data_IF_573942554111
#
_entry.id   IF_573942554111
#
_cell.length_a   1.000
_cell.length_b   1.000
_cell.length_c   1.000
_cell.angle_alpha   90.00
_cell.angle_beta   90.00
_cell.angle_gamma   90.00
#
_symmetry.space_group_name_H-M   'P 1'
#
loop_
_entity.id
_entity.type
_entity.pdbx_description
1 polymer ?
#
# COMPACT_ATOMS: atom_id res chain seq x y z
N UNK A 1 -25.15 -26.21 65.85
CA UNK A 1 -24.87 -27.42 65.83
C UNK A 1 -26.11 -28.00 64.93
N UNK A 2 -26.68 -28.95 64.06
CA UNK A 2 -25.57 -29.06 62.53
C UNK A 2 -27.10 -28.92 61.57
N UNK A 3 -26.87 -28.84 60.27
CA UNK A 3 -27.93 -29.16 59.47
C UNK A 3 -27.11 -29.50 58.01
N UNK A 4 -27.43 -30.88 57.99
CA UNK A 4 -26.57 -31.55 56.43
C UNK A 4 -27.34 -30.68 55.04
N UNK A 5 -26.41 -30.74 54.45
CA UNK A 5 -26.20 -30.91 52.99
C UNK A 5 -26.38 -31.66 51.96
N UNK A 6 -27.47 -32.24 51.94
CA UNK A 6 -27.40 -33.59 51.31
C UNK A 6 -26.58 -33.28 49.34
N UNK A 7 -26.52 -34.29 48.67
CA UNK A 7 -26.07 -34.08 47.86
C UNK A 7 -27.03 -34.86 46.58
N UNK A 8 -27.11 -34.26 45.95
CA UNK A 8 -27.75 -34.83 44.84
C UNK A 8 -27.11 -34.76 43.15
N UNK A 9 -27.40 -36.18 43.20
CA UNK A 9 -26.67 -36.87 41.89
C UNK A 9 -27.18 -36.43 40.60
N UNK A 10 -26.00 -36.55 39.59
CA UNK A 10 -26.18 -36.86 38.00
C UNK A 10 -26.99 -36.39 38.07
N UNK A 11 -27.50 -35.89 36.33
CA UNK A 11 -28.07 -35.57 35.25
C UNK A 11 -27.13 -35.65 33.94
N UNK A 12 -26.45 -37.40 33.16
CA UNK A 12 -25.91 -36.97 32.13
C UNK A 12 -27.25 -36.21 30.84
N UNK A 13 -26.56 -35.56 30.91
CA UNK A 13 -26.21 -35.19 28.93
C UNK A 13 -25.54 -34.83 27.56
N UNK A 14 -25.06 -35.96 27.53
CA UNK A 14 -24.02 -35.87 26.80
C UNK A 14 -24.79 -35.74 25.35
N UNK A 15 -24.87 -34.47 24.70
CA UNK A 15 -25.38 -33.69 23.38
C UNK A 15 -24.28 -34.45 22.67
N UNK A 16 -24.67 -35.26 21.79
CA UNK A 16 -24.15 -36.23 20.32
C UNK A 16 -23.33 -34.89 19.88
N UNK A 17 -22.02 -34.44 20.05
CA UNK A 17 -21.54 -33.88 19.12
C UNK A 17 -20.98 -34.81 17.42
N UNK A 18 -21.96 -34.65 16.54
CA UNK A 18 -22.05 -34.83 15.03
C UNK A 18 -20.73 -34.58 14.74
N UNK A 19 -19.41 -35.41 14.30
CA UNK A 19 -18.73 -35.16 13.64
C UNK A 19 -18.60 -34.87 12.37
N UNK A 20 -18.75 -32.93 12.25
CA UNK A 20 -18.80 -31.85 11.09
C UNK A 20 -17.34 -32.55 10.79
N UNK A 21 -17.25 -33.41 9.60
CA UNK A 21 -16.35 -33.63 8.47
C UNK A 21 -15.54 -32.72 8.37
N UNK A 22 -14.67 -32.09 8.34
CA UNK A 22 -13.64 -31.15 8.41
C UNK A 22 -13.41 -30.77 7.07
N UNK A 23 -14.16 -29.57 6.78
CA UNK A 23 -13.91 -29.70 5.33
C UNK A 23 -12.68 -28.56 5.10
N UNK A 24 -11.61 -28.88 4.61
CA UNK A 24 -10.47 -28.51 4.75
C UNK A 24 -10.79 -27.85 3.06
N UNK A 25 -11.24 -26.14 3.21
CA UNK A 25 -10.90 -25.36 2.26
C UNK A 25 -9.38 -25.29 2.49
N UNK A 26 -9.70 -25.28 1.39
CA UNK A 26 -7.98 -24.54 0.71
C UNK A 26 -8.44 -23.13 0.88
N UNK A 27 -7.56 -22.79 1.99
CA UNK A 27 -7.52 -21.11 2.40
C UNK A 27 -6.79 -20.69 0.90
N UNK A 28 -7.43 -20.63 0.11
CA UNK A 28 -7.17 -19.44 -0.86
C UNK A 28 -7.37 -18.15 -0.16
N UNK A 29 -5.81 -17.64 0.52
CA UNK A 29 -5.33 -16.65 0.90
C UNK A 29 -5.52 -15.26 -0.11
N UNK A 30 -7.20 -15.38 0.16
CA UNK A 30 -7.98 -14.13 -0.80
C UNK A 30 -7.00 -12.87 -0.01
N UNK A 31 -6.81 -11.77 -1.11
CA UNK A 31 -6.91 -10.31 -0.58
C UNK A 31 -8.07 -9.55 0.37
N UNK A 32 -9.29 -10.13 0.23
CA UNK A 32 -10.65 -9.95 0.61
C UNK A 32 -10.40 -10.58 2.46
N UNK A 33 -9.44 -11.12 2.86
CA UNK A 33 -9.83 -11.92 4.20
C UNK A 33 -8.76 -10.50 5.00
N UNK A 34 -9.23 -9.65 6.01
CA UNK A 34 -8.94 -8.79 6.83
C UNK A 34 -7.69 -9.00 7.57
N UNK A 35 -7.76 -10.42 8.06
CA UNK A 35 -6.39 -11.32 8.77
C UNK A 35 -5.15 -11.07 8.13
N UNK A 36 -5.05 -11.29 6.66
CA UNK A 36 -4.44 -11.44 5.63
C UNK A 36 -3.38 -10.01 5.82
N UNK A 37 -3.45 -9.21 6.66
CA UNK A 37 -3.04 -7.77 6.10
C UNK A 37 -1.96 -8.08 7.57
N UNK A 38 -2.15 -8.84 8.24
CA UNK A 38 -1.11 -9.05 9.63
C UNK A 38 0.37 -10.08 9.06
N UNK A 39 0.10 -10.41 8.37
CA UNK A 39 0.69 -11.44 7.43
C UNK A 39 1.67 -10.87 6.33
N UNK A 40 1.12 -10.53 5.01
CA UNK A 40 1.29 -9.84 4.52
C UNK A 40 2.64 -9.03 4.05
N UNK A 41 3.32 -9.01 3.14
CA UNK A 41 4.80 -7.99 3.06
C UNK A 41 4.16 -6.69 2.71
N UNK A 42 4.66 -5.69 3.84
CA UNK A 42 4.56 -4.29 2.95
C UNK A 42 4.94 -4.65 1.33
N UNK A 43 4.33 -3.07 1.32
CA UNK A 43 5.11 -3.09 -0.46
C UNK A 43 6.22 -2.61 -0.57
N UNK A 44 6.69 -2.38 0.14
CA UNK A 44 8.19 -1.33 0.22
C UNK A 44 8.77 -2.72 0.18
N UNK A 45 8.90 -3.49 1.15
CA UNK A 45 9.32 -4.64 1.27
C UNK A 45 9.40 -5.65 0.20
N UNK A 46 8.57 -5.71 -0.41
CA UNK A 46 8.40 -6.78 -1.53
C UNK A 46 8.88 -5.63 -3.17
N UNK A 47 9.19 -4.23 -3.04
CA UNK A 47 10.03 -3.78 -4.07
C UNK A 47 11.54 -4.28 -3.83
N UNK A 48 11.81 -3.86 -2.31
CA UNK A 48 13.36 -4.17 -1.97
C UNK A 48 13.46 -5.48 -2.62
N UNK A 49 13.07 -6.63 -2.35
CA UNK A 49 13.06 -8.09 -2.32
C UNK A 49 12.59 -8.41 -3.64
N UNK A 50 12.13 -7.73 -4.82
CA UNK A 50 11.83 -8.19 -5.34
C UNK A 50 12.27 -7.57 -7.13
N UNK A 51 13.77 -7.51 -6.80
CA UNK A 51 15.27 -7.02 -7.36
C UNK A 51 15.04 -5.74 -8.58
N UNK A 52 13.62 -5.21 -7.89
CA UNK A 52 13.43 -3.84 -8.65
C UNK A 52 15.15 -3.24 -7.98
N UNK A 53 15.73 -2.61 -9.00
CA UNK A 53 17.34 -1.47 -8.53
C UNK A 53 16.71 -0.76 -7.71
N UNK A 54 16.71 -0.23 -6.51
CA UNK A 54 16.99 0.74 -5.90
C UNK A 54 17.62 1.82 -6.10
N UNK A 55 17.67 2.20 -7.44
CA UNK A 55 18.43 3.04 -8.20
C UNK A 55 18.10 4.54 -7.31
N UNK A 56 18.97 5.37 -7.32
CA UNK A 56 18.75 6.78 -6.58
C UNK A 56 17.76 7.25 -6.98
N UNK A 57 16.66 8.04 -6.37
CA UNK A 57 15.40 8.91 -7.05
C UNK A 57 17.13 10.04 -7.51
N UNK A 58 17.87 10.30 -6.95
CA UNK A 58 18.25 11.54 -7.05
C UNK A 58 19.31 11.46 -8.62
N UNK A 59 19.39 10.01 -9.19
CA UNK A 59 20.76 9.51 -10.45
C UNK A 59 19.44 9.49 -11.26
N UNK A 60 17.93 9.98 -11.42
CA UNK A 60 17.09 9.83 -12.35
C UNK A 60 17.24 10.88 -13.58
N UNK A 61 17.70 10.88 -14.56
CA UNK A 61 17.78 11.88 -15.87
C UNK A 61 16.15 12.74 -16.09
N UNK A 62 16.65 13.35 -15.40
CA UNK A 62 14.80 14.31 -15.69
C UNK A 62 15.48 15.38 -16.88
N UNK A 63 13.78 15.29 -17.43
CA UNK A 63 13.32 16.09 -18.43
C UNK A 63 12.85 17.16 -18.62
N UNK A 64 12.80 18.19 -19.28
CA UNK A 64 11.65 19.09 -19.25
C UNK A 64 10.72 18.85 -19.77
N UNK A 65 9.46 19.57 -20.30
CA UNK A 65 8.62 20.00 -20.55
C UNK A 65 8.17 19.34 -22.13
N UNK A 66 9.52 19.76 -23.09
CA UNK A 66 9.80 19.15 -24.44
C UNK A 66 10.45 18.25 -24.43
N UNK A 67 10.75 17.63 -23.36
CA UNK A 67 11.15 16.34 -23.75
C UNK A 67 12.80 16.32 -23.64
N UNK A 68 13.62 17.68 -23.48
CA UNK A 68 14.91 17.76 -23.48
C UNK A 68 15.97 16.79 -22.38
N UNK A 69 16.12 16.70 -22.23
CA UNK A 69 17.08 16.54 -21.15
C UNK A 69 17.61 17.45 -20.17
N UNK A 70 17.63 17.92 -19.14
CA UNK A 70 17.91 18.84 -18.19
C UNK A 70 19.43 18.05 -17.63
N UNK A 71 20.06 19.08 -18.23
CA UNK A 71 21.98 18.75 -17.93
C UNK A 71 22.34 19.18 -16.18
N UNK A 72 21.66 20.38 -16.03
CA UNK A 72 21.84 21.25 -15.01
C UNK A 72 20.83 21.00 -14.39
N UNK A 73 20.11 20.44 -13.33
CA UNK A 73 19.09 20.80 -12.48
C UNK A 73 19.07 21.86 -11.69
N UNK A 74 18.40 22.49 -11.14
CA UNK A 74 18.02 23.33 -9.45
C UNK A 74 17.86 22.70 -8.87
N UNK A 75 18.30 22.90 -7.51
CA UNK A 75 18.77 22.12 -6.47
C UNK A 75 17.24 22.16 -5.80
N UNK A 76 16.61 23.21 -5.89
CA UNK A 76 15.22 22.93 -5.18
C UNK A 76 14.13 22.20 -6.04
N UNK A 77 14.48 22.27 -7.47
CA UNK A 77 13.04 21.85 -8.21
C UNK A 77 13.68 21.36 -9.59
N UNK A 78 14.45 19.87 -9.36
CA UNK A 78 14.85 19.04 -10.28
C UNK A 78 13.94 18.79 -12.05
N UNK A 79 12.86 19.27 -12.01
CA UNK A 79 12.29 19.13 -13.27
C UNK A 79 12.52 20.93 -13.97
N UNK A 80 13.30 21.63 -13.28
CA UNK A 80 13.36 22.89 -14.40
C UNK A 80 14.84 23.15 -13.96
N UNK A 81 15.46 23.22 -15.37
CA UNK A 81 16.95 23.86 -15.51
C UNK A 81 17.64 24.91 -14.37
N UNK A 82 18.60 25.06 -14.44
CA UNK A 82 19.10 25.98 -13.27
C UNK A 82 19.35 27.68 -13.04
N UNK A 83 19.42 27.67 -14.95
CA UNK A 83 19.29 28.88 -15.50
C UNK A 83 18.21 29.43 -15.88
N UNK A 84 17.09 29.14 -15.90
CA UNK A 84 16.06 29.78 -16.54
C UNK A 84 15.45 30.44 -15.58
N UNK A 85 15.15 31.76 -16.52
CA UNK A 85 14.25 32.82 -15.82
C UNK A 85 12.89 32.28 -15.14
N UNK A 86 12.81 33.15 -13.41
CA UNK A 86 11.90 32.23 -12.71
C UNK A 86 10.08 32.95 -13.43
N UNK A 87 10.16 33.98 -14.48
CA UNK A 87 9.08 34.38 -15.00
C UNK A 87 8.98 33.72 -16.44
N UNK A 88 9.65 32.91 -16.53
CA UNK A 88 9.37 32.03 -17.78
C UNK A 88 8.78 30.55 -17.84
N UNK A 89 9.49 30.53 -16.21
CA UNK A 89 8.44 29.14 -15.30
C UNK A 89 7.47 29.09 -15.48
N UNK A 90 7.21 30.34 -14.19
CA UNK A 90 5.49 30.57 -13.86
C UNK A 90 4.73 30.56 -15.44
N UNK A 91 4.89 31.18 -16.54
CA UNK A 91 4.43 31.43 -17.54
C UNK A 91 4.15 30.40 -18.51
N UNK A 92 5.37 29.71 -18.37
CA UNK A 92 4.87 27.52 -18.68
C UNK A 92 3.70 27.11 -17.47
N UNK A 93 3.69 27.55 -16.97
CA UNK A 93 2.99 26.23 -15.81
C UNK A 93 1.61 27.07 -16.18
N UNK A 94 0.98 28.69 -16.38
CA UNK A 94 -0.19 29.06 -16.73
C UNK A 94 -0.11 29.13 -18.55
N UNK A 95 0.45 28.39 -18.87
CA UNK A 95 0.56 27.94 -20.21
C UNK A 95 -0.27 26.73 -20.36
N UNK A 96 0.77 25.65 -19.73
CA UNK A 96 0.34 23.84 -19.20
C UNK A 96 -1.55 23.96 -18.65
N UNK A 97 -1.56 24.73 -17.75
CA UNK A 97 -3.07 24.95 -16.96
C UNK A 97 -4.03 25.12 -17.87
N UNK A 98 -4.16 26.74 -19.11
CA UNK A 98 -4.51 26.81 -19.88
C UNK A 98 -4.68 26.02 -20.55
N UNK A 99 -3.77 25.16 -21.47
CA UNK A 99 -4.12 24.08 -22.44
C UNK A 99 -4.94 23.13 -22.03
N UNK A 100 -4.97 22.53 -20.61
CA UNK A 100 -5.49 21.53 -20.01
C UNK A 100 -6.91 21.97 -19.63
N UNK A 101 -7.15 23.65 -19.71
CA UNK A 101 -8.94 23.72 -19.79
C UNK A 101 -9.48 23.83 -20.50
N UNK A 102 -8.72 24.14 -21.94
CA UNK A 102 -9.37 24.59 -23.03
C UNK A 102 -9.57 22.44 -23.66
N UNK A 103 -8.95 21.65 -22.69
CA UNK A 103 -9.06 20.03 -23.75
C UNK A 103 -10.31 19.42 -22.83
N UNK A 104 -10.73 19.92 -21.93
CA UNK A 104 -12.05 19.70 -21.01
C UNK A 104 -13.22 20.16 -21.79
#
# INVERSE_FOLDING_TARGET
MPFSRSSRSSSDRAGSIGSRESYKKATLSSKADPNQALTEAQPINQAVSGGTPMFSLRSMQHRDKDGNIISDPDRSNPTRPRLERPLDTIRSFEAAIGARRREM
#
